data_IF_569357436024
#
_entry.id   IF_569357436024
#
_cell.length_a   1.000
_cell.length_b   1.000
_cell.length_c   1.000
_cell.angle_alpha   90.00
_cell.angle_beta   90.00
_cell.angle_gamma   90.00
#
_symmetry.space_group_name_H-M   'P 1'
#
loop_
_entity.id
_entity.type
_entity.pdbx_description
1 polymer ?
#
# COMPACT_ATOMS: atom_id res chain seq x y z
N UNK A 1 22.72 5.39 -8.58
CA UNK A 1 21.06 5.57 -8.67
C UNK A 1 20.73 5.52 -9.75
N UNK A 2 19.58 4.62 -10.34
CA UNK A 2 19.13 4.28 -11.20
C UNK A 2 18.31 5.72 -11.93
N UNK A 3 17.85 6.75 -12.74
CA UNK A 3 17.03 7.22 -13.37
C UNK A 3 16.18 6.68 -14.09
N UNK A 4 15.02 6.11 -13.38
CA UNK A 4 13.69 5.87 -14.89
C UNK A 4 13.14 7.25 -15.47
N UNK A 5 13.46 6.89 -16.92
CA UNK A 5 12.82 7.76 -17.83
C UNK A 5 11.56 7.64 -18.46
N UNK A 6 11.25 5.78 -18.06
CA UNK A 6 10.39 5.48 -19.29
C UNK A 6 9.55 4.40 -18.31
N UNK A 7 7.62 4.18 -18.81
CA UNK A 7 7.13 3.20 -17.72
C UNK A 7 7.54 1.84 -18.26
N UNK A 8 8.72 1.77 -19.14
CA UNK A 8 8.85 0.50 -19.75
C UNK A 8 10.21 -0.18 -18.64
N UNK A 9 10.66 0.82 -18.49
CA UNK A 9 11.82 0.47 -17.90
C UNK A 9 11.70 0.45 -16.21
N UNK A 10 10.66 1.16 -15.48
CA UNK A 10 10.13 0.85 -14.58
C UNK A 10 9.45 -0.75 -14.37
N UNK A 11 8.95 -1.01 -15.22
CA UNK A 11 8.24 -2.22 -14.91
C UNK A 11 9.67 -3.89 -15.17
N UNK A 12 10.60 -3.36 -15.73
CA UNK A 12 11.71 -4.19 -16.20
C UNK A 12 12.90 -4.53 -14.94
N UNK A 13 12.75 -2.96 -13.93
CA UNK A 13 13.47 -2.56 -12.59
C UNK A 13 12.57 -3.21 -11.19
N UNK A 14 11.43 -3.09 -12.08
CA UNK A 14 10.23 -4.34 -10.15
C UNK A 14 10.22 -5.44 -10.67
N UNK A 15 10.63 -6.04 -12.01
CA UNK A 15 10.41 -7.08 -12.35
C UNK A 15 11.95 -7.94 -12.09
N UNK A 16 12.69 -7.26 -12.10
CA UNK A 16 14.78 -7.46 -11.58
C UNK A 16 14.40 -7.76 -9.94
N UNK A 17 14.00 -6.68 -8.95
CA UNK A 17 13.89 -6.19 -7.89
C UNK A 17 12.93 -7.77 -7.54
N UNK A 18 11.59 -7.77 -7.58
CA UNK A 18 10.91 -8.81 -7.29
C UNK A 18 11.63 -10.38 -7.55
N UNK A 19 12.41 -10.63 -8.58
CA UNK A 19 13.50 -11.68 -8.80
C UNK A 19 14.57 -11.83 -7.04
N UNK A 20 14.88 -10.99 -7.07
CA UNK A 20 15.79 -11.14 -6.02
C UNK A 20 14.97 -11.26 -4.32
N UNK A 21 13.67 -10.42 -4.54
CA UNK A 21 12.76 -10.55 -3.19
C UNK A 21 12.73 -11.64 -3.27
N UNK A 22 11.89 -12.84 -3.91
CA UNK A 22 11.16 -13.64 -4.13
C UNK A 22 12.47 -15.01 -3.60
N UNK A 23 13.73 -14.90 -3.82
CA UNK A 23 14.65 -15.60 -3.82
C UNK A 23 14.60 -15.68 -1.64
N UNK A 24 14.14 -14.55 -0.86
CA UNK A 24 14.45 -14.89 0.43
C UNK A 24 13.01 -14.89 1.17
N UNK A 25 12.03 -14.47 0.28
CA UNK A 25 10.90 -14.13 0.67
C UNK A 25 9.92 -14.98 1.91
N UNK A 26 10.37 -16.53 1.95
CA UNK A 26 9.75 -17.63 2.69
C UNK A 26 10.83 -17.34 4.38
N UNK A 27 12.21 -17.10 3.80
CA UNK A 27 12.49 -17.16 4.94
C UNK A 27 12.93 -15.71 5.86
N UNK A 28 12.80 -14.39 5.32
CA UNK A 28 12.37 -13.17 6.08
C UNK A 28 11.15 -13.38 6.50
N UNK A 29 10.24 -14.01 6.36
CA UNK A 29 9.07 -14.17 6.92
C UNK A 29 9.13 -15.14 8.32
N UNK A 30 9.64 -16.55 7.95
CA UNK A 30 9.51 -17.60 8.94
C UNK A 30 10.18 -17.25 10.32
N UNK A 31 11.44 -16.29 10.20
CA UNK A 31 12.72 -15.91 10.83
C UNK A 31 11.99 -14.38 11.35
N UNK A 32 11.00 -13.67 10.89
CA UNK A 32 10.60 -12.26 10.75
C UNK A 32 12.17 -11.00 10.94
N UNK A 33 12.90 -11.48 9.69
CA UNK A 33 14.18 -11.57 9.37
C UNK A 33 13.84 -9.75 8.75
N UNK A 34 14.02 -8.09 9.07
CA UNK A 34 13.88 -7.21 8.70
C UNK A 34 14.49 -7.18 7.40
N UNK A 35 14.06 -6.78 5.75
CA UNK A 35 14.54 -6.83 4.73
C UNK A 35 15.32 -5.66 4.34
N UNK A 36 16.08 -5.41 5.38
CA UNK A 36 17.37 -4.26 5.26
C UNK A 36 17.86 -3.97 3.80
N UNK A 37 18.23 -4.59 2.81
CA UNK A 37 19.23 -5.42 1.83
C UNK A 37 18.00 -4.79 0.56
N UNK A 38 17.04 -5.33 0.56
CA UNK A 38 15.99 -5.33 0.01
C UNK A 38 15.12 -3.75 0.18
N UNK A 39 15.24 -3.28 0.80
CA UNK A 39 14.79 -1.87 1.00
C UNK A 39 15.84 -1.00 0.77
N UNK A 40 17.19 -1.00 0.42
CA UNK A 40 18.80 -0.47 0.41
C UNK A 40 18.53 -0.71 -1.29
N UNK A 41 18.02 -1.80 -1.98
CA UNK A 41 17.98 -2.41 -3.18
C UNK A 41 16.85 -1.37 -3.92
N UNK A 42 15.55 -1.50 -3.13
CA UNK A 42 14.65 -0.60 -3.65
C UNK A 42 14.68 1.30 -3.40
N UNK A 43 15.36 1.99 -2.69
CA UNK A 43 15.71 3.13 -3.02
C UNK A 43 17.17 3.52 -3.60
N UNK A 44 17.87 2.61 -4.33
CA UNK A 44 18.70 2.63 -5.39
C UNK A 44 17.98 2.44 -6.74
N UNK A 45 17.02 1.65 -6.65
CA UNK A 45 16.30 1.68 -7.93
C UNK A 45 15.88 2.70 -8.88
N UNK A 46 15.60 3.33 -8.19
CA UNK A 46 15.00 4.54 -8.85
C UNK A 46 12.98 4.67 -9.19
N UNK A 47 12.68 3.34 -8.39
CA UNK A 47 11.46 3.43 -8.38
C UNK A 47 10.78 4.12 -7.27
N UNK A 48 11.09 4.78 -6.19
CA UNK A 48 10.22 5.50 -5.16
C UNK A 48 10.36 7.13 -5.74
N UNK A 49 10.56 7.07 -7.25
CA UNK A 49 10.69 8.89 -7.78
C UNK A 49 9.45 8.66 -8.95
N UNK A 50 8.70 7.56 -8.98
CA UNK A 50 8.29 7.19 -10.16
C UNK A 50 7.10 8.43 -10.51
N UNK A 51 6.63 8.92 -9.53
CA UNK A 51 5.05 9.81 -9.25
C UNK A 51 5.53 11.30 -9.39
N UNK A 52 7.29 11.65 -9.15
CA UNK A 52 7.97 12.76 -9.24
C UNK A 52 7.44 13.51 -10.27
N UNK A 53 6.99 14.83 -10.32
CA UNK A 53 6.80 15.50 -12.21
C UNK A 53 7.83 15.47 -12.88
N UNK A 54 7.20 15.60 -14.28
CA UNK A 54 8.42 16.15 -14.95
C UNK A 54 9.22 17.18 -14.95
N UNK A 55 8.49 18.71 -14.28
CA UNK A 55 9.06 20.06 -13.74
C UNK A 55 10.35 19.72 -12.79
N UNK A 56 10.10 18.65 -11.91
CA UNK A 56 11.00 18.35 -10.69
C UNK A 56 12.03 17.20 -11.09
N UNK A 57 11.98 16.87 -12.31
CA UNK A 57 13.05 15.71 -12.93
C UNK A 57 12.50 14.51 -12.88
N UNK A 58 11.31 14.09 -12.47
CA UNK A 58 10.84 12.91 -12.56
C UNK A 58 10.01 12.53 -13.78
N UNK A 59 9.75 11.16 -13.21
CA UNK A 59 8.87 10.24 -14.71
C UNK A 59 7.61 10.91 -14.83
N UNK A 60 7.31 10.76 -13.52
CA UNK A 60 5.44 11.42 -13.85
C UNK A 60 4.63 10.63 -13.89
N UNK A 61 5.32 9.05 -13.33
CA UNK A 61 4.45 7.70 -13.85
C UNK A 61 3.12 7.96 -13.75
N UNK A 62 2.23 7.56 -14.63
CA UNK A 62 0.62 6.98 -14.33
C UNK A 62 0.30 6.31 -13.54
N UNK A 63 -0.99 6.49 -12.69
CA UNK A 63 -1.28 5.14 -11.41
C UNK A 63 -1.10 3.72 -12.59
N UNK A 64 -1.47 3.77 -13.79
CA UNK A 64 -1.54 2.58 -14.34
C UNK A 64 0.02 1.99 -14.53
N UNK A 65 1.10 2.12 -14.30
CA UNK A 65 2.48 1.91 -14.10
C UNK A 65 2.24 1.51 -12.73
N UNK A 66 2.09 3.11 -11.43
CA UNK A 66 2.38 2.09 -10.22
C UNK A 66 2.04 0.96 -9.96
N UNK A 67 0.30 0.92 -10.25
CA UNK A 67 -0.55 -0.65 -9.96
C UNK A 67 0.26 -1.67 -10.27
N UNK A 68 0.87 -1.44 -11.50
CA UNK A 68 2.08 -2.56 -12.29
C UNK A 68 3.03 -2.80 -11.32
N UNK A 69 3.96 -2.04 -10.96
CA UNK A 69 4.97 -1.96 -10.12
C UNK A 69 4.48 -2.49 -9.13
N UNK A 70 3.40 -2.29 -8.38
CA UNK A 70 3.14 -2.79 -6.80
C UNK A 70 2.48 -3.82 -7.21
N UNK A 71 2.13 -4.46 -8.24
CA UNK A 71 1.38 -5.97 -8.34
C UNK A 71 2.51 -6.78 -8.50
N UNK A 72 3.30 -6.73 -9.11
CA UNK A 72 4.87 -7.16 -9.66
C UNK A 72 5.36 -7.49 -8.24
N UNK A 73 5.87 -6.54 -7.51
CA UNK A 73 6.45 -6.47 -6.14
C UNK A 73 6.09 -7.42 -4.80
N UNK A 74 4.28 -7.35 -5.19
CA UNK A 74 3.55 -8.05 -4.16
C UNK A 74 3.40 -9.41 -4.32
N UNK A 75 3.43 -10.03 -5.53
CA UNK A 75 3.24 -10.94 -6.34
C UNK A 75 4.93 -12.13 -5.61
N UNK A 76 5.91 -10.98 -5.43
CA UNK A 76 7.14 -12.04 -4.82
C UNK A 76 7.26 -11.66 -3.25
N UNK A 77 7.33 -10.71 -3.13
CA UNK A 77 7.14 -10.44 -1.09
C UNK A 77 5.73 -8.88 -1.16
N UNK A 78 4.30 -9.41 -0.61
CA UNK A 78 3.96 -8.57 0.01
C UNK A 78 4.24 -7.78 0.89
N UNK A 79 5.10 -7.87 1.98
CA UNK A 79 5.49 -6.77 2.91
C UNK A 79 6.74 -6.04 2.11
N UNK A 80 7.51 -6.25 1.24
CA UNK A 80 8.11 -5.36 0.28
C UNK A 80 7.60 -4.36 -0.57
N UNK A 81 6.39 -4.84 -1.15
CA UNK A 81 5.36 -4.05 -1.88
C UNK A 81 4.72 -2.83 -0.40
N UNK A 82 4.79 -3.06 0.32
CA UNK A 82 3.62 -2.23 1.42
C UNK A 82 4.80 -1.27 1.68
N UNK A 83 5.78 -1.70 2.05
CA UNK A 83 6.54 -0.27 2.68
C UNK A 83 6.69 0.73 1.57
N UNK A 84 6.87 0.94 0.71
CA UNK A 84 6.66 1.73 -0.08
C UNK A 84 5.47 2.41 -0.40
N UNK A 85 4.12 1.61 -0.05
CA UNK A 85 2.65 2.11 -0.27
C UNK A 85 2.70 3.76 0.09
N UNK A 86 2.87 4.20 1.16
CA UNK A 86 2.31 5.82 1.80
C UNK A 86 3.60 6.47 1.14
N UNK A 87 4.66 6.42 0.72
CA UNK A 87 5.68 7.22 0.24
C UNK A 87 4.78 7.72 -1.11
N UNK A 88 4.20 6.78 -1.49
CA UNK A 88 3.34 7.25 -3.32
C UNK A 88 2.43 8.06 -2.72
N UNK A 89 1.56 8.11 -1.71
CA UNK A 89 0.34 8.78 -1.20
C UNK A 89 1.01 10.39 -0.91
N UNK A 90 1.55 10.18 -0.36
CA UNK A 90 2.66 11.39 0.75
C UNK A 90 2.97 12.29 -0.56
N UNK A 91 3.58 11.60 -1.34
CA UNK A 91 4.33 12.60 -2.80
C UNK A 91 2.69 13.50 -3.30
N UNK A 92 1.84 12.33 -3.68
CA UNK A 92 0.71 13.24 -4.05
C UNK A 92 -0.01 14.14 -3.00
N UNK A 93 0.12 14.04 -1.99
CA UNK A 93 -0.49 15.00 -1.13
C UNK A 93 0.24 16.25 -0.86
N UNK A 94 1.43 16.29 -1.44
CA UNK A 94 2.78 17.39 -1.78
C UNK A 94 2.55 17.40 -2.69
N UNK A 95 2.37 16.75 -3.68
CA UNK A 95 1.90 17.47 -5.53
C UNK A 95 0.65 18.49 -5.26
N UNK A 96 -0.13 17.89 -4.20
CA UNK A 96 -1.71 18.99 -4.14
C UNK A 96 -1.86 19.85 -2.97
N UNK A 97 -0.87 19.96 -2.14
CA UNK A 97 -1.26 21.19 -1.17
C UNK A 97 -0.08 21.91 -0.73
N UNK A 98 1.60 21.06 -0.91
CA UNK A 98 2.53 21.53 -0.76
C UNK A 98 3.35 22.71 -1.45
N UNK A 99 4.07 24.21 -1.42
CA UNK A 99 4.71 24.87 -1.50
C UNK A 99 5.38 24.68 -2.80
N UNK A 100 5.70 25.51 -3.64
CA UNK A 100 7.13 25.07 -4.76
C UNK A 100 8.81 24.66 -4.12
N UNK A 101 8.25 25.55 -2.85
CA UNK A 101 9.97 25.20 -2.32
C UNK A 101 9.92 23.48 -1.48
N UNK A 102 8.27 23.79 -0.97
CA UNK A 102 8.52 21.94 -0.09
C UNK A 102 8.20 21.23 -1.33
N UNK A 103 7.75 21.44 -2.65
CA UNK A 103 7.97 20.30 -3.67
C UNK A 103 9.30 20.04 -3.99
N UNK A 104 9.95 21.26 -4.26
CA UNK A 104 11.38 21.26 -5.05
C UNK A 104 12.24 20.27 -4.15
N UNK A 105 12.12 21.06 -2.82
CA UNK A 105 13.28 20.18 -1.83
C UNK A 105 12.60 18.79 -1.76
N UNK A 106 11.58 18.26 -1.06
CA UNK A 106 11.44 17.01 -0.91
C UNK A 106 11.24 15.81 -2.44
N UNK A 107 10.99 16.37 -3.51
CA UNK A 107 11.20 15.54 -4.75
C UNK A 107 12.83 15.62 -5.45
N UNK A 108 13.51 16.24 -4.44
CA UNK A 108 14.74 16.74 -5.06
C UNK A 108 15.46 15.25 -4.27
N UNK A 109 15.44 15.43 -3.13
CA UNK A 109 15.59 13.99 -1.92
C UNK A 109 14.86 12.89 -2.29
N UNK A 110 13.58 12.49 -2.69
CA UNK A 110 13.25 11.76 -3.10
C UNK A 110 13.86 11.20 -4.35
N UNK A 111 14.00 11.88 -5.08
CA UNK A 111 14.79 11.54 -6.81
C UNK A 111 16.40 10.92 -5.87
N UNK A 112 16.73 11.62 -4.97
CA UNK A 112 17.83 11.14 -4.32
C UNK A 112 18.21 9.47 -3.45
N UNK A 113 16.60 9.21 -3.57
CA UNK A 113 16.19 7.56 -3.08
C UNK A 113 15.50 7.79 -1.68
N UNK A 114 15.44 8.78 -1.31
CA UNK A 114 14.77 9.13 -0.01
C UNK A 114 13.11 8.35 0.40
N UNK A 115 13.03 7.95 1.57
CA UNK A 115 11.94 6.76 1.34
C UNK A 115 11.27 7.65 2.57
N UNK A 116 9.74 7.77 2.22
CA UNK A 116 8.53 8.04 3.19
C UNK A 116 7.62 7.70 4.01
N UNK A 117 8.09 7.38 5.11
CA UNK A 117 7.05 6.26 5.83
C UNK A 117 6.05 7.18 6.29
N UNK A 118 5.13 5.84 6.75
CA UNK A 118 3.61 5.83 7.38
C UNK A 118 3.84 6.52 9.14
N UNK A 119 2.93 7.39 9.24
CA UNK A 119 2.62 7.74 10.58
C UNK A 119 0.97 8.03 10.83
N UNK A 120 0.16 7.81 10.47
CA UNK A 120 -1.18 8.01 10.56
C UNK A 120 -2.02 7.56 11.41
N UNK A 121 -2.12 6.12 11.52
CA UNK A 121 -3.16 5.50 12.38
C UNK A 121 -2.57 5.77 14.08
N UNK A 122 -3.86 5.70 14.67
CA UNK A 122 -4.00 6.02 15.99
C UNK A 122 -4.95 4.73 16.64
N UNK A 123 -4.68 4.36 17.55
CA UNK A 123 -5.02 3.26 18.68
C UNK A 123 -5.77 3.80 19.98
N UNK A 124 -7.11 3.38 19.92
CA UNK A 124 -8.01 4.10 21.28
C UNK A 124 -9.75 3.85 21.16
N UNK A 125 -9.99 4.39 22.00
CA UNK A 125 -11.64 4.67 21.86
C UNK A 125 -12.02 5.91 20.67
N UNK A 126 -10.91 6.40 20.00
CA UNK A 126 -11.60 7.93 19.09
C UNK A 126 -11.92 6.92 18.19
N UNK A 127 -12.94 7.58 17.10
CA UNK A 127 -12.97 7.35 15.66
C UNK A 127 -11.73 7.90 14.86
N UNK A 128 -12.15 6.82 13.81
CA UNK A 128 -10.83 6.36 13.22
C UNK A 128 -9.91 7.84 12.60
N UNK A 129 -11.11 8.92 12.52
CA UNK A 129 -10.93 10.21 11.63
C UNK A 129 -10.76 11.50 12.42
N UNK A 130 -10.39 10.90 14.20
CA UNK A 130 -9.90 11.68 14.74
C UNK A 130 -8.39 11.39 15.47
N UNK A 131 -7.34 12.64 15.15
CA UNK A 131 -6.10 12.58 15.23
C UNK A 131 -5.66 13.07 16.68
N UNK A 132 -5.56 12.31 17.74
CA UNK A 132 -5.45 12.64 18.85
C UNK A 132 -3.60 13.28 18.77
N UNK A 133 -3.11 12.95 18.11
CA UNK A 133 -1.51 13.70 17.85
C UNK A 133 -1.94 14.63 17.29
N UNK A 134 -1.14 15.63 17.91
CA UNK A 134 -0.81 17.62 17.60
C UNK A 134 0.16 18.03 17.17
N UNK A 135 -0.43 18.86 16.51
CA UNK A 135 0.65 19.97 15.71
C UNK A 135 0.64 21.26 16.42
N UNK A 136 1.19 21.98 17.46
CA UNK A 136 0.87 22.98 18.15
C UNK A 136 1.38 23.98 18.00
N UNK A 137 0.79 25.21 17.11
CA UNK A 137 1.86 26.29 16.98
C UNK A 137 2.55 26.97 17.44
N UNK A 138 3.82 27.17 17.57
CA UNK A 138 4.51 27.50 18.58
C UNK A 138 5.35 30.03 17.85
N UNK A 139 4.99 30.62 19.12
CA UNK A 139 5.44 32.04 18.77
C UNK A 139 6.61 32.20 17.66
N UNK A 140 7.21 30.90 17.59
CA UNK A 140 8.23 31.10 16.54
C UNK A 140 7.60 30.67 15.43
N UNK A 141 6.78 30.64 15.27
CA UNK A 141 6.08 30.41 13.92
C UNK A 141 5.64 28.66 13.33
N UNK A 142 6.92 28.06 13.84
CA UNK A 142 7.50 26.27 13.92
C UNK A 142 6.45 25.75 15.17
N UNK A 143 6.41 24.39 14.74
CA UNK A 143 4.98 23.39 15.32
C UNK A 143 6.38 22.87 16.15
N UNK A 144 5.43 22.62 17.80
CA UNK A 144 5.59 20.87 18.58
C UNK A 144 4.31 20.53 18.55
N UNK A 145 4.91 18.79 18.09
CA UNK A 145 4.54 17.44 17.59
C UNK A 145 4.52 16.76 18.84
N UNK A 146 3.84 16.27 19.44
CA UNK A 146 3.09 15.34 20.53
C UNK A 146 2.44 14.45 20.31
N UNK A 147 2.79 12.96 20.19
CA UNK A 147 1.10 11.91 20.57
C UNK A 147 2.03 10.68 19.80
N UNK A 148 1.53 9.50 19.49
CA UNK A 148 1.74 7.85 19.26
C UNK A 148 0.80 7.50 18.11
N UNK A 149 1.72 7.00 17.28
CA UNK A 149 1.24 6.47 16.04
C UNK A 149 1.75 4.99 16.02
N UNK A 150 0.33 4.03 14.98
CA UNK A 150 0.71 2.53 15.11
C UNK A 150 0.50 2.07 13.48
N UNK A 151 1.04 1.19 13.37
CA UNK A 151 0.79 0.84 12.22
C UNK A 151 1.68 1.14 11.35
N UNK A 152 2.90 2.28 11.70
CA UNK A 152 3.60 3.17 10.87
C UNK A 152 5.00 2.13 9.69
N UNK A 153 3.98 1.54 8.96
CA UNK A 153 4.85 0.97 7.86
C UNK A 153 5.63 1.50 7.27
N UNK A 154 6.95 0.51 7.23
CA UNK A 154 8.28 1.43 6.77
C UNK A 154 8.96 2.21 7.51
N UNK A 155 8.53 2.58 8.50
CA UNK A 155 9.49 4.06 9.32
C UNK A 155 10.46 3.42 10.00
N UNK A 156 10.98 2.06 10.24
CA UNK A 156 12.31 1.87 10.51
C UNK A 156 13.06 2.15 9.55
N UNK A 157 12.95 2.37 8.49
CA UNK A 157 13.26 2.27 7.06
C UNK A 157 13.76 3.32 6.55
N UNK A 158 12.53 4.58 6.75
CA UNK A 158 12.28 5.61 6.80
C UNK A 158 13.74 6.86 6.53
N UNK A 159 13.60 7.61 5.79
CA UNK A 159 14.61 9.13 5.59
C UNK A 159 13.84 10.19 6.73
N UNK A 160 12.58 9.94 6.45
CA UNK A 160 11.50 10.82 6.69
C UNK A 160 10.06 9.98 6.88
N UNK A 161 9.74 10.29 8.36
CA UNK A 161 8.68 9.56 8.81
C UNK A 161 7.42 10.56 8.83
N UNK A 162 6.71 10.45 7.99
CA UNK A 162 5.07 11.66 7.53
C UNK A 162 4.47 11.30 8.45
N UNK A 163 4.17 12.41 9.60
CA UNK A 163 3.17 12.18 10.66
C UNK A 163 1.57 12.71 10.11
N UNK A 164 0.83 12.59 9.99
CA UNK A 164 -0.69 12.99 10.39
C UNK A 164 -1.00 13.34 11.76
N UNK A 165 -1.13 14.70 11.90
CA UNK A 165 -1.81 15.14 13.25
C UNK A 165 -3.01 16.41 12.99
N UNK A 166 -3.68 16.57 14.18
CA UNK A 166 -4.60 17.53 14.25
C UNK A 166 -3.84 19.06 14.34
N UNK A 167 -4.22 20.37 13.42
CA UNK A 167 -3.53 21.75 14.15
C UNK A 167 -4.49 21.74 15.69
N UNK A 168 -3.58 22.47 16.68
CA UNK A 168 -4.14 22.52 17.74
C UNK A 168 -3.49 23.98 17.91
N UNK A 169 -4.72 24.57 18.62
CA UNK A 169 -4.30 25.85 19.45
C UNK A 169 -3.56 26.02 20.84
N UNK A 170 -3.64 24.77 21.21
CA UNK A 170 -3.26 24.25 23.02
C UNK A 170 -4.43 23.91 23.50
N UNK A 171 -5.69 24.08 23.74
CA UNK A 171 -6.60 23.93 24.67
C UNK A 171 -7.50 22.92 24.55
N UNK A 172 -8.55 22.68 23.50
CA UNK A 172 -8.98 21.77 23.04
C UNK A 172 -9.17 20.20 22.65
N UNK A 173 -9.13 19.41 23.06
CA UNK A 173 -9.57 17.97 22.75
C UNK A 173 -9.72 18.33 20.93
N UNK A 174 -9.19 17.61 20.02
CA UNK A 174 -9.08 17.63 18.77
C UNK A 174 -10.58 16.63 18.21
N UNK A 175 -11.13 16.85 17.25
CA UNK A 175 -12.75 16.66 17.17
C UNK A 175 -12.28 15.65 15.68
N UNK A 176 -13.19 15.35 14.78
CA UNK A 176 -13.16 14.85 13.49
C UNK A 176 -13.46 15.92 12.44
N UNK A 177 -13.92 17.45 13.08
CA UNK A 177 -13.34 18.47 12.44
C UNK A 177 -12.56 19.37 12.34
N UNK A 178 -11.73 19.03 13.72
CA UNK A 178 -10.12 19.84 13.61
C UNK A 178 -9.22 19.65 12.54
N UNK A 179 -8.99 20.61 11.88
CA UNK A 179 -8.18 20.86 10.34
C UNK A 179 -7.13 19.64 10.38
N UNK A 180 -6.30 18.88 9.93
CA UNK A 180 -5.36 18.34 9.54
C UNK A 180 -3.57 18.60 8.91
N UNK A 181 -3.09 18.05 8.77
CA UNK A 181 -1.78 18.33 8.32
C UNK A 181 -0.99 17.38 8.50
N UNK A 182 0.01 17.36 7.26
CA UNK A 182 1.19 15.91 7.50
C UNK A 182 2.22 16.54 7.49
N UNK A 183 2.97 16.45 9.06
CA UNK A 183 4.75 16.79 8.82
C UNK A 183 5.36 15.80 8.41
N UNK A 184 6.54 16.11 7.40
CA UNK A 184 7.36 15.15 7.35
C UNK A 184 8.49 15.82 8.97
N UNK A 185 9.05 14.45 9.13
CA UNK A 185 10.07 14.60 10.56
C UNK A 185 10.77 13.60 9.71
N UNK A 186 12.32 14.37 10.08
CA UNK A 186 13.70 13.48 10.12
C UNK A 186 13.87 12.14 10.93
N UNK A 187 13.59 10.88 10.20
CA UNK A 187 14.07 9.59 11.21
C UNK A 187 14.45 9.88 12.46
N UNK A 188 15.32 10.83 12.80
CA UNK A 188 16.92 10.87 13.85
C UNK A 188 16.20 12.67 14.49
N UNK A 189 15.20 12.94 13.89
CA UNK A 189 14.31 14.06 15.11
C UNK A 189 14.80 14.04 16.79
N UNK A 190 14.98 14.47 17.34
CA UNK A 190 14.81 14.63 18.63
C UNK A 190 13.30 14.38 19.15
N UNK A 191 12.94 13.54 19.80
CA UNK A 191 12.15 13.28 20.72
C UNK A 191 10.77 12.41 19.44
N UNK A 192 11.53 12.19 18.16
CA UNK A 192 10.66 11.16 17.52
C UNK A 192 11.51 9.88 18.34
N UNK A 193 11.05 8.67 18.35
CA UNK A 193 11.12 7.27 18.82
C UNK A 193 10.53 6.25 17.64
N UNK A 194 11.11 5.56 17.09
CA UNK A 194 10.10 3.89 15.93
C UNK A 194 10.68 2.71 16.82
N UNK A 195 9.71 2.40 17.12
CA UNK A 195 9.65 0.69 17.75
C UNK A 195 9.75 -0.46 17.00
N UNK A 196 10.50 -1.39 16.76
CA UNK A 196 9.94 -2.69 16.56
C UNK A 196 9.45 -3.34 16.92
N UNK A 197 7.84 -3.00 17.43
CA UNK A 197 7.33 -3.85 18.04
C UNK A 197 6.35 -4.31 16.90
N UNK A 198 5.88 -4.18 15.92
CA UNK A 198 4.81 -5.24 14.88
C UNK A 198 5.01 -6.39 15.12
N UNK A 199 3.69 -7.01 15.43
CA UNK A 199 3.56 -8.56 15.54
C UNK A 199 2.42 -8.79 15.10
N UNK A 200 2.22 -8.79 14.14
CA UNK A 200 1.08 -9.20 12.89
C UNK A 200 1.47 -10.59 11.89
N UNK A 201 0.54 -11.26 12.13
CA UNK A 201 0.49 -12.69 12.14
C UNK A 201 1.08 -13.04 9.97
N UNK A 202 0.58 -11.73 9.63
CA UNK A 202 1.35 -12.03 8.33
C UNK A 202 1.70 -10.71 7.98
N UNK A 203 2.26 -10.11 6.96
CA UNK A 203 3.19 -9.16 6.57
C UNK A 203 4.03 -8.63 7.79
N UNK A 204 4.51 -9.89 8.27
CA UNK A 204 5.81 -9.97 8.86
C UNK A 204 7.05 -8.72 9.22
N UNK A 205 7.51 -8.55 7.98
CA UNK A 205 8.43 -7.69 7.90
C UNK A 205 8.17 -6.26 7.28
N UNK A 206 7.04 -5.86 7.47
CA UNK A 206 6.62 -4.42 6.92
C UNK A 206 7.46 -3.11 7.82
N UNK A 207 7.75 -4.08 9.03
CA UNK A 207 8.08 -2.79 10.28
C UNK A 207 6.67 -2.17 10.63
N UNK A 208 5.73 -2.49 10.38
CA UNK A 208 4.75 -1.68 10.47
C UNK A 208 4.43 -1.16 11.94
N UNK A 209 5.43 -1.15 13.31
CA UNK A 209 5.40 -0.72 14.47
C UNK A 209 4.96 0.62 15.24
N UNK A 210 5.24 1.15 16.29
CA UNK A 210 4.84 2.41 17.13
C UNK A 210 5.75 3.12 16.34
N UNK A 211 5.17 4.40 16.60
CA UNK A 211 6.21 5.63 16.29
C UNK A 211 5.89 6.56 17.60
N UNK A 212 6.26 7.03 18.60
CA UNK A 212 5.85 8.13 19.58
C UNK A 212 6.79 9.43 19.43
N UNK A 213 6.17 10.50 19.74
CA UNK A 213 6.33 11.82 19.61
C UNK A 213 6.11 12.57 20.71
N UNK A 214 7.49 12.72 21.09
CA UNK A 214 7.36 13.47 22.46
C UNK A 214 8.20 15.18 22.33
N UNK A 215 7.81 16.16 22.03
CA UNK A 215 7.61 17.49 21.92
C UNK A 215 8.86 17.18 21.13
N UNK A 216 8.47 16.70 19.38
CA UNK A 216 9.16 17.03 18.50
C UNK A 216 9.22 18.41 17.63
N UNK A 217 9.98 19.06 17.48
CA UNK A 217 9.90 20.38 17.21
C UNK A 217 10.26 19.85 15.71
N UNK A 218 8.86 20.65 14.78
CA UNK A 218 8.79 20.49 13.09
C UNK A 218 8.45 22.26 13.03
N UNK A 219 9.64 22.42 12.16
CA UNK A 219 9.89 23.84 11.25
C UNK A 219 8.53 23.63 10.13
N UNK A 220 7.94 24.57 10.33
CA UNK A 220 6.81 25.20 9.58
C UNK A 220 6.88 24.78 7.76
N UNK A 221 8.20 25.07 7.49
CA UNK A 221 8.41 24.48 5.71
C UNK A 221 8.51 22.93 6.06
N UNK A 222 8.38 22.42 6.83
CA UNK A 222 8.18 20.71 6.79
C UNK A 222 6.48 19.95 6.94
N UNK A 223 5.44 21.09 7.33
CA UNK A 223 4.20 20.64 7.18
C UNK A 223 3.21 21.01 5.74
N UNK A 224 2.55 19.96 5.81
CA UNK A 224 1.72 20.13 4.52
C UNK A 224 0.32 20.24 4.89
N UNK A 225 -0.75 21.61 4.66
CA UNK A 225 -2.08 20.82 4.90
C UNK A 225 -2.78 19.53 4.25
N UNK A 226 -3.42 18.99 4.78
CA UNK A 226 -4.00 17.88 4.69
C UNK A 226 -6.00 17.75 4.34
N UNK A 227 -6.52 18.40 5.49
CA UNK A 227 -8.03 18.36 4.94
C UNK A 227 -8.35 19.20 3.96
N UNK A 228 -7.35 20.50 3.22
CA UNK A 228 -8.00 20.47 2.20
C UNK A 228 -8.20 20.00 0.91
N UNK A 229 -7.10 19.22 1.05
CA UNK A 229 -7.14 17.55 -0.26
C UNK A 229 -8.55 17.49 -0.66
N UNK A 230 -9.95 17.41 0.02
CA UNK A 230 -10.70 16.21 0.17
C UNK A 230 -12.14 17.69 0.28
N UNK A 231 -11.47 19.04 0.20
CA UNK A 231 -12.53 19.99 -0.17
C UNK A 231 -12.99 19.73 -1.59
N UNK A 232 -12.02 19.65 -2.71
CA UNK A 232 -12.25 19.50 -4.32
C UNK A 232 -12.63 18.13 -4.52
N UNK A 233 -13.07 18.40 -5.45
CA UNK A 233 -12.96 16.84 -6.70
C UNK A 233 -11.65 16.18 -6.45
N UNK A 234 -11.26 14.80 -5.85
CA UNK A 234 -9.61 14.56 -6.43
C UNK A 234 -9.56 13.12 -6.39
N UNK A 235 -8.89 12.70 -6.52
CA UNK A 235 -8.36 11.01 -7.27
C UNK A 235 -7.81 10.43 -6.07
N UNK A 236 -7.20 11.36 -5.23
CA UNK A 236 -6.27 11.17 -3.76
C UNK A 236 -6.60 9.90 -2.69
N UNK A 237 -7.60 9.81 -2.76
CA UNK A 237 -8.12 8.30 -1.57
C UNK A 237 -8.16 7.04 -3.26
N UNK A 238 -8.97 7.43 -4.35
CA UNK A 238 -8.58 6.30 -5.28
C UNK A 238 -7.16 5.51 -5.42
N UNK A 239 -6.40 6.51 -5.66
CA UNK A 239 -4.95 6.55 -6.24
C UNK A 239 -4.04 5.55 -5.28
N UNK A 240 -4.41 6.13 -3.58
CA UNK A 240 -3.87 5.50 -2.26
C UNK A 240 -4.48 3.71 -2.61
N UNK A 241 -5.74 3.58 -2.44
CA UNK A 241 -6.56 2.20 -2.53
C UNK A 241 -6.09 1.69 -3.73
N UNK A 242 -5.50 1.88 -4.93
CA UNK A 242 -5.41 1.49 -6.24
C UNK A 242 -4.14 0.70 -5.82
N UNK A 243 -3.31 1.62 -5.28
CA UNK A 243 -1.68 0.81 -4.65
C UNK A 243 -1.88 -0.26 -3.89
N UNK A 244 -3.06 -0.68 -2.64
CA UNK A 244 -3.62 -1.43 -1.89
C UNK A 244 -3.95 -2.64 -3.26
N UNK A 245 -4.70 -2.36 -4.01
CA UNK A 245 -5.51 -3.24 -4.33
C UNK A 245 -4.67 -4.11 -5.65
N UNK A 246 -3.68 -3.14 -5.71
CA UNK A 246 -2.28 -4.16 -6.66
C UNK A 246 -1.89 -4.83 -5.91
N UNK A 247 -1.37 -4.67 -4.68
CA UNK A 247 -1.14 -5.29 -3.51
C UNK A 247 -1.29 -6.83 -3.35
N UNK A 248 -2.62 -6.54 -3.09
CA UNK A 248 -3.94 -7.72 -3.14
C UNK A 248 -3.66 -8.63 -4.19
N UNK A 249 -3.65 -8.30 -5.41
CA UNK A 249 -3.81 -8.68 -6.70
C UNK A 249 -2.34 -9.26 -7.05
N UNK A 250 -1.29 -8.97 -6.79
CA UNK A 250 -0.02 -9.53 -6.51
C UNK A 250 -0.09 -10.55 -5.33
N UNK A 251 -0.43 -10.70 -4.57
CA UNK A 251 -0.75 -11.75 -3.65
C UNK A 251 -1.76 -12.97 -4.57
N UNK A 252 -2.68 -12.70 -4.94
CA UNK A 252 -3.62 -13.65 -5.23
C UNK A 252 -2.59 -14.02 -6.49
N UNK A 253 -1.97 -13.03 -7.46
CA UNK A 253 -1.21 -13.85 -8.64
C UNK A 253 -0.24 -15.29 -8.09
N UNK A 254 0.64 -14.04 -6.86
CA UNK A 254 1.67 -15.26 -6.17
C UNK A 254 1.39 -16.98 -5.72
N UNK A 255 0.21 -16.47 -4.97
CA UNK A 255 -0.39 -17.93 -4.12
C UNK A 255 -0.99 -18.41 -5.43
N UNK A 256 -1.20 -18.56 -6.62
CA UNK A 256 -1.95 -19.07 -7.57
C UNK A 256 -0.50 -19.88 -8.49
N UNK A 257 0.59 -18.93 -8.35
CA UNK A 257 1.65 -19.40 -8.80
C UNK A 257 2.32 -20.81 -8.19
N UNK A 258 2.38 -19.63 -6.89
CA UNK A 258 2.82 -21.03 -5.90
C UNK A 258 2.02 -22.45 -5.95
N UNK A 259 0.87 -22.18 -5.75
CA UNK A 259 -0.11 -23.63 -6.03
C UNK A 259 -0.17 -24.62 -6.92
N UNK A 260 0.27 -23.61 -8.16
CA UNK A 260 0.37 -24.48 -9.62
C UNK A 260 1.76 -25.18 -9.85
N UNK A 261 2.99 -24.55 -8.60
CA UNK A 261 3.89 -25.20 -8.27
C UNK A 261 4.00 -26.50 -7.84
N UNK A 262 3.55 -26.23 -6.49
CA UNK A 262 2.89 -27.69 -5.79
C UNK A 262 1.93 -28.51 -6.66
N UNK A 263 0.85 -28.50 -6.64
CA UNK A 263 0.28 -29.08 -7.76
C UNK A 263 1.14 -30.01 -8.95
N UNK A 264 2.05 -29.51 -10.01
CA UNK A 264 2.98 -30.58 -10.55
C UNK A 264 4.14 -31.21 -9.96
N UNK A 265 4.14 -30.99 -8.50
CA UNK A 265 5.29 -31.99 -7.54
C UNK A 265 4.41 -33.08 -6.81
N UNK A 266 3.20 -32.53 -6.88
CA UNK A 266 2.08 -33.49 -5.90
C UNK A 266 1.94 -34.61 -6.82
N UNK A 267 1.45 -35.77 -5.69
CA UNK A 267 0.77 -37.00 -6.41
C UNK A 267 -0.41 -37.04 -6.63
N UNK A 268 -0.75 -37.98 -7.56
CA UNK A 268 -2.32 -38.18 -7.95
C UNK A 268 -3.28 -38.45 -6.66
N UNK A 269 -4.62 -38.17 -6.86
CA UNK A 269 -5.32 -38.71 -6.00
C UNK A 269 -5.78 -40.63 -6.38
N UNK A 270 -5.50 -41.20 -5.92
CA UNK A 270 -6.10 -42.73 -6.24
C UNK A 270 -7.20 -42.87 -7.52
N UNK A 271 -7.92 -42.12 -7.38
CA UNK A 271 -9.40 -42.38 -7.73
C UNK A 271 -9.54 -41.55 -8.63
N UNK A 272 -8.45 -40.73 -9.02
CA UNK A 272 -8.66 -39.56 -10.52
C UNK A 272 -7.65 -40.50 -11.60
N UNK A 273 -7.12 -41.69 -11.65
CA UNK A 273 -6.92 -42.86 -12.34
C UNK A 273 -5.66 -42.18 -13.31
N UNK A 274 -5.13 -41.03 -13.22
CA UNK A 274 -4.32 -40.54 -14.02
C UNK A 274 -2.75 -40.41 -13.18
N UNK A 275 -1.87 -40.27 -14.10
CA UNK A 275 -0.38 -40.39 -13.89
C UNK A 275 0.21 -39.35 -13.00
N UNK A 276 -0.42 -38.26 -13.24
CA UNK A 276 0.12 -37.02 -12.54
C UNK A 276 -1.03 -36.05 -12.03
N UNK A 277 -0.51 -35.66 -10.88
CA UNK A 277 -2.03 -34.69 -9.91
C UNK A 277 -2.21 -33.26 -11.12
N UNK A 278 -1.60 -32.77 -12.01
CA UNK A 278 -2.10 -32.15 -13.08
C UNK A 278 -3.19 -32.42 -14.04
N UNK A 279 -3.34 -34.16 -14.39
CA UNK A 279 -4.55 -34.57 -14.90
C UNK A 279 -5.65 -34.57 -14.46
N UNK A 280 -5.33 -35.16 -12.84
CA UNK A 280 -6.58 -34.84 -12.23
C UNK A 280 -8.03 -33.99 -12.52
N UNK A 281 -9.02 -34.55 -13.14
CA UNK A 281 -10.07 -33.55 -13.71
C UNK A 281 -10.70 -32.78 -12.19
N UNK A 282 -10.53 -33.18 -11.00
CA UNK A 282 -11.21 -32.45 -9.99
C UNK A 282 -9.91 -31.29 -9.80
N UNK A 283 -8.67 -31.48 -9.98
CA UNK A 283 -7.78 -30.18 -9.51
C UNK A 283 -7.48 -29.75 -10.68
N UNK A 284 -8.09 -30.09 -11.85
CA UNK A 284 -8.27 -29.23 -12.86
C UNK A 284 -9.27 -27.81 -13.02
N UNK A 285 -10.36 -28.50 -12.37
CA UNK A 285 -11.72 -27.77 -12.17
C UNK A 285 -11.34 -26.69 -10.81
N UNK A 286 -10.69 -26.87 -10.10
CA UNK A 286 -10.20 -25.50 -8.76
C UNK A 286 -8.95 -24.81 -9.58
N UNK A 287 -8.22 -25.45 -10.12
CA UNK A 287 -7.36 -24.47 -11.01
C UNK A 287 -7.63 -23.29 -11.67
N UNK A 288 -8.75 -23.97 -12.53
CA UNK A 288 -9.33 -22.68 -13.17
C UNK A 288 -10.46 -21.98 -13.05
N UNK A 289 -11.32 -22.42 -11.81
CA UNK A 289 -11.95 -21.37 -11.01
C UNK A 289 -11.02 -20.50 -10.20
N UNK A 290 -9.77 -20.47 -9.71
CA UNK A 290 -9.00 -19.65 -9.24
C UNK A 290 -8.15 -18.91 -10.07
N UNK A 291 -8.24 -19.35 -11.34
CA UNK A 291 -7.27 -18.47 -12.47
C UNK A 291 -8.74 -17.63 -13.35
N UNK A 292 -9.56 -17.81 -13.08
CA UNK A 292 -10.76 -16.90 -13.93
C UNK A 292 -10.60 -16.13 -12.79
N UNK A 293 -11.13 -16.24 -11.58
CA UNK A 293 -11.32 -15.18 -10.04
C UNK A 293 -10.28 -14.51 -10.14
N UNK A 294 -8.47 -14.84 -10.26
CA UNK A 294 -7.63 -13.83 -10.18
C UNK A 294 -7.66 -13.03 -11.84
N UNK A 295 -7.97 -13.47 -12.64
CA UNK A 295 -8.02 -12.76 -14.04
C UNK A 295 -8.73 -11.76 -13.84
N UNK A 296 -10.28 -12.11 -12.96
CA UNK A 296 -10.83 -10.57 -12.59
C UNK A 296 -10.78 -10.13 -12.49
N UNK A 297 -10.15 -10.40 -11.16
CA UNK A 297 -9.37 -8.86 -10.26
C UNK A 297 -8.39 -7.99 -11.01
N UNK A 298 -7.14 -8.72 -11.92
CA UNK A 298 -6.37 -8.17 -12.68
C UNK A 298 -6.89 -7.28 -13.93
N UNK A 299 -8.28 -8.01 -14.33
CA UNK A 299 -8.21 -7.06 -15.29
C UNK A 299 -9.81 -5.98 -14.66
N UNK A 300 -9.64 -6.12 -13.48
CA UNK A 300 -10.74 -4.51 -12.68
C UNK A 300 -9.18 -3.81 -12.05
N UNK A 301 -8.67 -4.29 -11.77
CA UNK A 301 -7.27 -3.20 -11.30
C UNK A 301 -6.91 -2.64 -12.48
N UNK A 302 -6.79 -3.55 -13.87
CA UNK A 302 -5.84 -1.99 -15.13
C UNK A 302 -7.52 -1.56 -15.48
N UNK A 303 -8.55 -1.51 -15.11
CA UNK A 303 -9.37 -1.01 -15.21
C UNK A 303 -9.47 0.49 -14.42
N UNK A 304 -9.83 0.24 -13.25
CA UNK A 304 -9.62 0.92 -12.14
C UNK A 304 -7.92 1.65 -12.24
N UNK A 305 -7.33 1.89 -12.61
CA UNK A 305 -5.87 2.18 -12.99
C UNK A 305 -6.43 3.25 -14.33
N UNK A 306 -6.80 3.17 -14.82
CA UNK A 306 -7.39 4.29 -16.29
C UNK A 306 -7.95 5.38 -16.03
N UNK A 307 -9.22 4.71 -14.80
CA UNK A 307 -10.26 5.25 -14.48
C UNK A 307 -9.25 6.39 -13.76
N UNK A 308 -8.42 6.13 -12.63
CA UNK A 308 -7.56 7.12 -11.78
C UNK A 308 -7.01 8.32 -13.00
N UNK A 309 -6.10 7.92 -13.60
CA UNK A 309 -4.90 8.31 -14.86
C UNK A 309 -6.43 9.75 -15.43
N UNK A 310 -7.39 9.04 -16.32
CA UNK A 310 -8.08 9.79 -16.59
C UNK A 310 -8.95 11.10 -16.24
N UNK A 311 -9.29 10.86 -14.64
CA UNK A 311 -9.62 11.50 -14.01
C UNK A 311 -8.38 12.53 -13.37
N UNK A 312 -7.42 12.10 -13.30
CA UNK A 312 -6.25 12.84 -12.36
C UNK A 312 -6.05 14.03 -13.25
N UNK A 313 -6.10 13.56 -14.65
CA UNK A 313 -6.04 15.46 -15.60
C UNK A 313 -6.89 16.13 -15.47
N UNK A 314 -7.91 15.61 -15.19
CA UNK A 314 -8.84 17.15 -14.91
C UNK A 314 -9.90 16.51 -13.95
N UNK A 315 -9.99 16.50 -12.33
CA UNK A 315 -10.90 15.99 -11.50
C UNK A 315 -12.27 16.95 -11.49
N UNK A 316 -13.16 15.99 -12.00
CA UNK A 316 -14.07 16.71 -11.34
C UNK A 316 -15.09 15.90 -10.58
N UNK A 317 -16.65 16.58 -10.22
CA UNK A 317 -17.24 15.80 -9.35
C UNK A 317 -17.37 14.21 -9.69
N UNK A 318 -17.71 14.29 -10.78
CA UNK A 318 -18.25 12.74 -11.64
C UNK A 318 -17.16 11.89 -12.15
N UNK A 319 -16.15 12.67 -12.76
CA UNK A 319 -14.71 11.90 -12.94
C UNK A 319 -13.97 11.25 -11.60
N UNK A 320 -14.01 11.81 -10.18
CA UNK A 320 -13.48 11.73 -9.33
C UNK A 320 -14.20 10.42 -8.52
N UNK A 321 -15.26 10.12 -8.69
CA UNK A 321 -16.64 9.51 -8.42
C UNK A 321 -16.40 8.28 -8.92
N UNK A 322 -16.39 8.61 -10.43
CA UNK A 322 -16.16 7.24 -11.23
C UNK A 322 -14.63 6.33 -10.60
N UNK A 323 -13.31 7.27 -10.51
CA UNK A 323 -12.67 6.47 -10.58
C UNK A 323 -12.53 5.63 -9.28
N UNK A 324 -13.20 6.70 -7.83
CA UNK A 324 -13.24 6.23 -6.51
C UNK A 324 -14.63 4.53 -6.27
N UNK A 325 -15.22 4.43 -7.30
CA UNK A 325 -16.41 3.42 -7.40
C UNK A 325 -15.59 2.59 -8.74
N UNK A 326 -14.54 2.66 -9.18
CA UNK A 326 -13.85 1.80 -10.13
C UNK A 326 -12.99 0.93 -8.97
N UNK A 327 -11.77 1.56 -8.63
CA UNK A 327 -10.96 1.43 -7.56
C UNK A 327 -12.00 0.55 -6.48
N UNK A 328 -12.93 0.77 -5.97
CA UNK A 328 -13.62 0.01 -4.83
C UNK A 328 -13.68 -1.38 -5.92
N UNK A 329 -14.78 -1.38 -6.57
CA UNK A 329 -14.88 -2.63 -7.22
C UNK A 329 -13.79 -3.29 -7.51
N UNK A 330 -12.72 -2.96 -7.92
CA UNK A 330 -11.38 -3.13 -7.81
C UNK A 330 -10.83 -4.25 -6.66
N UNK A 331 -10.43 -3.25 -5.71
CA UNK A 331 -10.57 -3.31 -4.13
C UNK A 331 -11.45 -4.95 -3.63
N UNK A 332 -12.81 -4.87 -3.73
CA UNK A 332 -13.56 -6.13 -3.28
C UNK A 332 -13.20 -7.41 -4.17
N UNK A 333 -12.72 -6.99 -5.42
CA UNK A 333 -12.72 -8.26 -6.35
C UNK A 333 -11.25 -8.90 -6.21
N UNK A 334 -10.05 -7.75 -6.01
CA UNK A 334 -8.92 -8.42 -5.20
C UNK A 334 -8.86 -8.82 -3.79
N UNK A 335 -9.51 -9.04 -2.84
CA UNK A 335 -9.65 -9.16 -1.72
C UNK A 335 -10.37 -10.74 -1.68
N UNK A 336 -11.47 -10.28 -2.46
CA UNK A 336 -11.87 -12.05 -2.52
C UNK A 336 -10.66 -13.03 -3.30
N UNK A 337 -10.30 -12.34 -4.17
CA UNK A 337 -9.17 -13.12 -5.33
C UNK A 337 -8.31 -14.08 -4.36
N UNK A 338 -7.47 -12.32 -3.79
CA UNK A 338 -6.50 -12.97 -2.53
C UNK A 338 -6.92 -14.22 -1.72
N UNK A 339 -7.95 -14.13 -1.19
CA UNK A 339 -8.20 -15.04 0.09
C UNK A 339 -8.70 -16.31 -0.58
N UNK A 340 -8.87 -16.39 -1.54
CA UNK A 340 -9.36 -17.52 -2.67
C UNK A 340 -8.11 -18.44 -2.85
N UNK A 341 -7.02 -17.45 -3.86
CA UNK A 341 -6.13 -17.98 -4.29
C UNK A 341 -5.42 -18.49 -3.31
N UNK A 342 -4.96 -17.89 -2.17
CA UNK A 342 -4.67 -18.00 -0.93
C UNK A 342 -4.58 -19.09 0.19
N UNK A 343 -6.13 -19.65 -0.31
CA UNK A 343 -6.96 -21.07 0.12
C UNK A 343 -6.68 -22.32 -0.59
N UNK A 344 -7.11 -21.60 -2.00
CA UNK A 344 -6.85 -23.00 -2.92
C UNK A 344 -5.22 -23.07 -3.02
N UNK A 345 -4.40 -22.51 -2.89
CA UNK A 345 -3.07 -23.15 -2.97
C UNK A 345 -2.96 -24.38 -2.31
N UNK A 346 -3.64 -24.64 -0.64
CA UNK A 346 -3.83 -25.83 -0.04
C UNK A 346 -4.38 -27.02 -0.93
N UNK A 347 -5.05 -26.66 -1.42
CA UNK A 347 -5.86 -27.74 -2.25
C UNK A 347 -5.08 -28.36 -3.26
N UNK A 348 -4.83 -27.18 -3.89
CA UNK A 348 -3.59 -27.81 -4.78
C UNK A 348 -2.44 -28.55 -4.74
N UNK A 349 -1.99 -27.72 -3.78
CA UNK A 349 -0.72 -28.75 -3.13
C UNK A 349 -0.67 -30.00 -2.75
N UNK A 350 -2.01 -30.10 -1.57
CA UNK A 350 -2.01 -31.22 -0.82
C UNK A 350 -1.69 -30.89 0.44
N UNK A 351 -1.58 -32.05 1.23
CA UNK A 351 -0.81 -32.21 2.49
C UNK A 351 0.64 -31.61 2.89
N UNK A 352 1.13 -32.10 1.93
CA UNK A 352 2.78 -31.46 1.90
C UNK A 352 2.97 -29.93 1.70
N UNK A 353 1.44 -29.53 1.10
CA UNK A 353 1.91 -27.41 1.04
C UNK A 353 1.48 -27.06 2.45
N UNK A 354 1.10 -27.66 3.73
CA UNK A 354 0.91 -27.38 4.94
C UNK A 354 1.75 -27.61 6.02
N UNK A 355 3.15 -28.20 5.64
CA UNK A 355 4.18 -28.40 6.62
C UNK A 355 5.03 -26.88 6.95
N UNK A 356 5.31 -26.47 8.15
CA UNK A 356 6.38 -25.41 8.53
C UNK A 356 7.35 -25.23 7.66
N UNK A 357 8.04 -26.42 7.15
CA UNK A 357 9.70 -25.94 6.53
C UNK A 357 8.64 -25.60 4.64
N UNK A 358 8.06 -25.82 4.58
CA UNK A 358 7.26 -24.95 2.86
C UNK A 358 6.94 -23.65 3.31
N UNK A 359 6.61 -23.23 4.69
CA UNK A 359 6.12 -21.83 4.67
C UNK A 359 5.06 -21.42 3.89
N UNK A 360 4.14 -22.20 3.47
CA UNK A 360 3.25 -21.28 2.26
C UNK A 360 2.22 -20.71 2.99
N UNK A 361 1.53 -21.18 4.20
CA UNK A 361 0.63 -20.54 5.05
C UNK A 361 0.90 -18.67 5.03
N UNK A 362 2.24 -18.58 4.49
CA UNK A 362 2.82 -16.89 4.94
C UNK A 362 1.75 -16.21 3.49
N UNK A 363 1.55 -16.68 2.36
CA UNK A 363 0.42 -16.24 1.37
C UNK A 363 -0.86 -16.21 2.18
N UNK A 364 -1.28 -16.85 2.98
CA UNK A 364 -2.40 -16.66 3.50
C UNK A 364 -2.23 -15.96 4.42
N UNK A 365 -1.49 -15.52 5.62
CA UNK A 365 -1.38 -14.71 6.50
C UNK A 365 -1.09 -13.14 5.93
N UNK A 366 -0.32 -13.67 5.09
CA UNK A 366 -0.17 -11.96 4.05
C UNK A 366 -1.25 -11.16 3.58
N UNK A 367 -2.03 -12.44 3.01
CA UNK A 367 -3.79 -11.70 2.53
C UNK A 367 -4.47 -11.31 3.51
N UNK A 368 -4.50 -12.28 4.64
CA UNK A 368 -5.65 -11.55 5.41
C UNK A 368 -5.06 -10.79 6.54
N UNK A 369 -4.23 -10.76 6.64
CA UNK A 369 -3.09 -9.18 6.89
C UNK A 369 -3.16 -8.07 6.24
N UNK A 370 -2.93 -8.07 5.13
CA UNK A 370 -3.17 -6.48 4.09
C UNK A 370 -4.72 -6.93 3.83
N UNK A 371 -5.31 -7.42 4.02
CA UNK A 371 -7.03 -7.21 3.47
C UNK A 371 -7.63 -6.59 4.26
N UNK A 372 -7.51 -6.87 6.07
CA UNK A 372 -7.90 -5.65 6.98
C UNK A 372 -7.63 -4.46 7.00
N UNK A 373 -6.56 -4.17 6.47
CA UNK A 373 -6.23 -2.35 6.38
C UNK A 373 -7.61 -1.77 6.41
N UNK A 374 -8.46 -1.92 5.32
CA UNK A 374 -9.55 -1.03 5.48
C UNK A 374 -10.89 -1.90 5.41
N UNK A 375 -11.49 -1.76 5.79
CA UNK A 375 -13.07 -2.60 5.85
C UNK A 375 -13.57 -2.72 4.14
N UNK A 376 -13.42 -3.62 3.68
CA UNK A 376 -14.05 -3.96 2.08
C UNK A 376 -15.43 -3.57 2.06
N UNK A 377 -16.29 -4.48 3.07
CA UNK A 377 -17.63 -4.32 3.25
C UNK A 377 -18.32 -2.51 3.30
N UNK A 378 -17.60 -1.49 3.38
CA UNK A 378 -17.70 -0.40 3.01
C UNK A 378 -17.32 0.02 1.70
N UNK A 379 -16.63 -0.65 0.57
CA UNK A 379 -16.72 -0.39 -0.66
C UNK A 379 -17.90 -1.21 -1.51
N UNK A 380 -18.41 -1.76 -0.59
CA UNK A 380 -19.53 -2.44 -1.34
C UNK A 380 -20.61 -1.83 -0.96
N UNK A 381 -20.53 -0.94 0.06
CA UNK A 381 -22.03 -0.20 0.40
C UNK A 381 -21.64 1.07 -0.54
N UNK A 382 -20.43 1.78 -0.97
CA UNK A 382 -20.81 2.90 -1.84
C UNK A 382 -20.92 2.55 -3.12
N UNK A 383 -20.67 1.16 -3.52
CA UNK A 383 -20.91 0.84 -5.05
C UNK A 383 -22.62 0.74 -5.00
N UNK A 384 -22.88 -0.16 -4.30
CA UNK A 384 -24.22 -0.37 -4.25
C UNK A 384 -25.28 0.73 -3.98
N UNK A 385 -24.82 2.13 -3.26
CA UNK A 385 -25.03 3.34 -3.29
C UNK A 385 -25.42 4.19 -4.43
N UNK A 386 -24.16 4.24 -5.25
CA UNK A 386 -23.64 4.60 -6.60
C UNK A 386 -24.59 4.06 -7.28
N UNK A 387 -24.79 2.92 -7.54
CA UNK A 387 -25.36 1.74 -8.88
C UNK A 387 -26.84 2.10 -8.42
N UNK A 388 -27.79 2.51 -7.40
CA UNK A 388 -28.82 2.37 -7.22
C UNK A 388 -29.68 3.89 -6.78
N UNK A 389 -28.54 4.60 -6.50
CA UNK A 389 -28.84 6.43 -6.57
C UNK A 389 -28.07 7.43 -7.28
N UNK A 390 -26.77 6.82 -8.01
CA UNK A 390 -26.53 7.79 -8.58
C UNK A 390 -25.10 8.57 -7.84
N UNK A 391 -25.36 8.13 -6.33
CA UNK A 391 -24.83 9.08 -5.48
C UNK A 391 -23.35 9.08 -4.97
N UNK A 392 -22.44 9.93 -5.25
CA UNK A 392 -21.39 10.30 -5.33
C UNK A 392 -20.78 9.70 -3.78
N UNK A 393 -19.43 8.66 -3.75
CA UNK A 393 -18.97 8.10 -2.77
C UNK A 393 -18.62 9.13 -2.07
N UNK A 394 -18.15 9.38 -0.60
CA UNK A 394 -17.67 9.75 0.22
C UNK A 394 -16.14 10.56 -0.24
N UNK A 395 -15.70 11.85 0.07
CA UNK A 395 -14.43 11.97 -0.50
C UNK A 395 -13.45 11.61 0.97
N UNK A 396 -12.21 10.61 1.19
CA UNK A 396 -11.82 10.69 2.27
C UNK A 396 -10.70 9.73 1.89
N UNK A 397 -9.27 9.25 2.53
CA UNK A 397 -8.32 8.52 1.84
C UNK A 397 -8.73 6.79 1.81
N UNK A 398 -9.66 6.27 2.33
CA UNK A 398 -10.27 4.91 2.05
C UNK A 398 -11.62 4.46 1.13
N UNK A 399 -11.39 5.42 0.11
CA UNK A 399 -12.53 5.43 -0.71
C UNK A 399 -11.77 5.35 -2.33
#
# INVERSE_FOLDING_TARGET
MTTIVAAAEAIDVAAALAADFAAGAAARDAQRRLPDEQVAALKTSGLLALSVPVEYGGPAAPATVLAEVFRILAHADPSLAQIPHSHFVFLEALRLQGTDEQRARFYEQVRAGALLANAQSERGPHPIDVDTTTLVRRPSGDYLMSGRKFYATGALFADWVVVRASLSEGAEAPTAATPKAIAFVPRDAAGLTVLDDWDGMGQRTTASGTVTLDDVAVPAADVVPFSPIFTRPTVYGARAQLLHTAIDVGIATGALAAGVCQARRARPHFEAGVAAAVDDPTLLTVAGELAVTVRGAEALLAAAARAVDAAAANPTEESAAEASIAVAAAKVAAVRAALAATNGLFELGGTSSATAAANLSRYWRDARTHTLHDPTRWKVQHIGRHTLTGAPPPRHGQI
#
